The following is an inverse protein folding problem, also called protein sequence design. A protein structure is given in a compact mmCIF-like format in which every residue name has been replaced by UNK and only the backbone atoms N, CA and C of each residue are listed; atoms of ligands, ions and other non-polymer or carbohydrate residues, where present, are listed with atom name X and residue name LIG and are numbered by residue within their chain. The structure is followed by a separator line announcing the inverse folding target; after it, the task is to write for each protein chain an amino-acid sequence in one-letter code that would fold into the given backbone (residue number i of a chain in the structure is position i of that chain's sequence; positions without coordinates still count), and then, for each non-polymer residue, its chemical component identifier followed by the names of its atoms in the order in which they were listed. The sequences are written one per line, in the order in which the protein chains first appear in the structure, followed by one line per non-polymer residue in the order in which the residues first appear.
data_IF_669163978609
#
_entry.id   IF_669163978609
#
_cell.length_a   1.000
_cell.length_b   1.000
_cell.length_c   1.000
_cell.angle_alpha   90.00
_cell.angle_beta   90.00
_cell.angle_gamma   90.00
#
_symmetry.space_group_name_H-M   'P 1'
#
loop_
_entity.id
_entity.type
_entity.pdbx_description
1 polymer ?
#
# COMPACT_ATOMS: atom_id res chain seq x y z
N UNK A 1 -8.76 7.31 21.54
CA UNK A 1 -7.46 7.36 22.06
C UNK A 1 -7.29 8.59 20.90
N UNK A 2 -7.39 8.11 19.65
CA UNK A 2 -7.23 9.34 18.64
C UNK A 2 -7.12 10.45 18.66
N UNK A 3 -8.53 10.80 19.08
CA UNK A 3 -9.18 12.27 19.58
C UNK A 3 -8.22 13.13 20.41
N UNK A 4 -7.34 12.87 21.05
CA UNK A 4 -6.25 13.71 22.12
C UNK A 4 -5.23 13.87 21.53
N UNK A 5 -4.98 13.15 20.31
CA UNK A 5 -3.49 13.66 19.82
C UNK A 5 -3.77 14.69 18.72
N UNK A 6 -2.36 15.83 18.96
CA UNK A 6 -2.34 16.62 17.94
C UNK A 6 -2.32 16.50 16.43
N UNK A 7 -2.52 15.01 15.98
CA UNK A 7 -2.06 14.56 14.54
C UNK A 7 -3.00 14.92 13.71
N UNK A 8 -2.80 15.75 13.00
CA UNK A 8 -4.21 16.36 12.08
C UNK A 8 -4.47 15.30 10.99
N UNK A 9 -4.26 14.40 10.75
CA UNK A 9 -4.60 12.81 9.56
C UNK A 9 -4.15 11.94 10.47
N UNK A 10 -5.08 10.76 10.51
CA UNK A 10 -4.45 9.47 10.99
C UNK A 10 -4.99 8.55 10.08
N UNK A 11 -4.42 7.55 9.39
CA UNK A 11 -4.52 6.32 9.22
C UNK A 11 -4.47 5.23 9.48
N UNK A 12 -5.69 4.61 9.21
CA UNK A 12 -5.82 3.26 10.00
C UNK A 12 -5.58 2.18 8.19
N UNK A 13 -4.83 1.50 8.49
CA UNK A 13 -4.78 0.29 7.16
C UNK A 13 -5.66 -1.01 7.87
N UNK A 14 -6.46 -2.38 7.37
CA UNK A 14 -6.56 -3.61 7.80
C UNK A 14 -6.62 -4.29 6.62
N UNK A 15 -6.15 -5.46 7.09
CA UNK A 15 -5.24 -6.43 5.61
C UNK A 15 -6.19 -7.48 6.09
N UNK A 16 -7.04 -8.01 4.70
CA UNK A 16 -8.22 -8.97 4.74
C UNK A 16 -7.47 -10.03 4.09
N UNK A 17 -7.87 -11.65 4.71
CA UNK A 17 -7.69 -12.74 3.97
C UNK A 17 -6.82 -13.52 4.85
N UNK A 18 -6.50 -12.71 6.11
CA UNK A 18 -4.97 -13.59 7.01
C UNK A 18 -5.60 -15.23 7.29
N UNK A 19 -4.56 -15.72 7.47
CA UNK A 19 -4.80 -17.20 7.87
C UNK A 19 -5.68 -17.83 8.71
N UNK A 20 -7.07 -18.38 8.62
CA UNK A 20 -7.52 -18.31 9.78
C UNK A 20 -8.90 -17.28 10.02
N UNK A 21 -8.49 -16.17 9.30
CA UNK A 21 -9.64 -15.34 9.02
C UNK A 21 -10.67 -15.54 9.16
N UNK A 22 -11.80 -14.72 9.98
CA UNK A 22 -13.19 -15.38 9.30
C UNK A 22 -14.06 -14.20 9.24
N UNK A 23 -15.06 -13.58 7.91
CA UNK A 23 -16.27 -12.64 7.51
C UNK A 23 -16.33 -11.85 9.02
N UNK A 24 -16.62 -12.67 10.09
CA UNK A 24 -17.18 -11.88 11.49
C UNK A 24 -15.88 -11.39 11.95
N UNK A 25 -14.45 -11.78 11.95
CA UNK A 25 -13.33 -11.14 11.81
C UNK A 25 -12.97 -9.78 11.53
N UNK A 26 -12.88 -9.80 10.35
CA UNK A 26 -13.17 -8.70 9.56
C UNK A 26 -14.31 -7.24 9.83
N UNK A 27 -15.63 -8.13 10.06
CA UNK A 27 -17.12 -7.24 10.20
C UNK A 27 -16.02 -6.18 11.96
N UNK A 28 -15.88 -7.13 12.73
CA UNK A 28 -15.32 -6.95 14.01
C UNK A 28 -14.30 -5.69 14.17
N UNK A 29 -13.04 -5.78 12.95
CA UNK A 29 -11.99 -5.42 13.28
C UNK A 29 -12.45 -4.16 12.55
N UNK A 30 -13.24 -4.29 11.28
CA UNK A 30 -14.27 -2.78 10.62
C UNK A 30 -14.92 -1.16 11.79
N UNK A 31 -15.67 -2.39 12.62
CA UNK A 31 -16.36 -1.94 13.55
C UNK A 31 -14.94 -0.85 14.60
N UNK A 32 -14.21 -1.54 14.95
CA UNK A 32 -13.35 -1.45 15.77
C UNK A 32 -12.34 -0.32 15.07
N UNK A 33 -12.47 0.17 13.78
CA UNK A 33 -11.53 1.12 13.08
C UNK A 33 -12.57 1.88 13.18
N UNK A 34 -13.98 1.88 13.18
CA UNK A 34 -14.97 2.94 12.58
C UNK A 34 -15.34 3.85 14.43
N UNK A 35 -14.89 2.84 15.25
CA UNK A 35 -15.26 3.62 16.28
C UNK A 35 -13.65 4.56 16.81
N UNK A 36 -12.55 4.43 16.19
CA UNK A 36 -11.27 5.10 16.50
C UNK A 36 -11.64 6.24 15.58
N UNK A 37 -12.86 6.88 14.83
CA UNK A 37 -12.90 7.88 13.72
C UNK A 37 -11.47 8.53 13.35
N UNK A 38 -10.94 7.07 12.33
CA UNK A 38 -9.66 7.53 11.48
C UNK A 38 -10.36 9.32 10.61
N UNK A 39 -9.40 9.41 9.76
CA UNK A 39 -9.29 10.31 8.77
C UNK A 39 -9.52 9.42 7.23
N UNK A 40 -8.49 7.89 7.50
CA UNK A 40 -8.27 7.18 6.17
C UNK A 40 -8.46 6.64 6.92
N UNK A 41 -9.18 5.36 5.71
CA UNK A 41 -8.83 3.70 5.80
C UNK A 41 -8.31 3.40 4.59
N UNK A 42 -7.42 2.49 4.74
CA UNK A 42 -6.84 1.65 3.79
C UNK A 42 -7.32 -0.12 3.86
N UNK A 43 -8.43 -0.59 2.83
CA UNK A 43 -8.56 -2.19 3.22
C UNK A 43 -7.57 -2.83 2.04
N UNK A 44 -6.71 -3.60 2.80
CA UNK A 44 -5.79 -4.22 1.67
C UNK A 44 -6.33 -5.67 1.48
N UNK A 45 -6.47 -6.53 0.62
CA UNK A 45 -6.38 -7.80 0.65
C UNK A 45 -4.72 -8.60 0.39
N UNK A 46 -4.81 -9.66 0.99
CA UNK A 46 -3.46 -10.15 1.37
C UNK A 46 -2.71 -10.52 0.26
N UNK A 47 -1.71 -10.72 0.23
CA UNK A 47 -0.47 -10.75 -1.40
C UNK A 47 0.47 -11.48 -0.46
N UNK A 48 0.57 -12.67 -1.04
CA UNK A 48 1.79 -13.78 -0.95
C UNK A 48 2.91 -13.64 -1.69
N UNK A 49 3.82 -12.89 -0.97
CA UNK A 49 5.40 -12.76 -1.71
C UNK A 49 6.10 -14.28 -1.43
N UNK A 50 6.82 -13.98 -2.65
CA UNK A 50 7.54 -15.17 -3.29
C UNK A 50 8.55 -15.83 -1.63
N UNK A 51 9.12 -14.22 -1.39
CA UNK A 51 10.21 -14.35 0.05
C UNK A 51 9.19 -14.40 1.51
N UNK A 52 7.71 -14.36 1.59
CA UNK A 52 7.35 -14.70 2.94
C UNK A 52 7.26 -15.99 3.20
N UNK A 53 6.81 -16.37 4.60
CA UNK A 53 7.03 -17.55 4.83
C UNK A 53 5.68 -17.78 5.18
N UNK A 54 4.78 -17.25 4.74
CA UNK A 54 3.09 -17.78 3.96
C UNK A 54 3.11 -17.89 2.64
N UNK A 55 4.40 -17.87 1.86
CA UNK A 55 4.23 -18.13 0.41
C UNK A 55 4.10 -20.00 0.46
N UNK A 56 3.28 -20.45 -0.53
CA UNK A 56 2.60 -21.83 -0.80
C UNK A 56 2.02 -22.35 0.53
N UNK A 57 1.44 -21.36 1.06
CA UNK A 57 0.40 -21.74 2.33
C UNK A 57 -0.95 -21.76 2.13
N UNK A 58 -1.79 -22.94 2.13
CA UNK A 58 -3.50 -22.79 2.18
C UNK A 58 -3.75 -21.64 2.37
N UNK A 59 -3.91 -20.50 2.05
CA UNK A 59 -5.36 -19.55 2.50
C UNK A 59 -6.65 -20.02 2.26
N UNK A 60 -7.36 -20.73 3.32
CA UNK A 60 -8.26 -21.87 2.89
C UNK A 60 -9.64 -20.45 3.07
N UNK A 61 -9.36 -19.23 2.72
CA UNK A 61 -10.60 -18.44 2.51
C UNK A 61 -10.86 -18.58 1.14
N UNK A 62 -12.17 -18.75 0.49
CA UNK A 62 -12.52 -18.42 -0.84
C UNK A 62 -12.83 -17.19 -1.03
N UNK A 63 -12.44 -17.17 -2.24
CA UNK A 63 -12.49 -15.82 -3.44
C UNK A 63 -13.74 -15.07 -3.27
N UNK A 64 -14.96 -15.68 -2.84
CA UNK A 64 -16.16 -14.98 -2.29
C UNK A 64 -15.99 -14.11 -1.21
N UNK A 65 -15.84 -15.38 -0.20
CA UNK A 65 -15.35 -14.53 1.17
C UNK A 65 -14.98 -13.64 0.82
N UNK A 66 -13.29 -13.39 0.40
CA UNK A 66 -12.83 -12.10 0.30
C UNK A 66 -13.25 -11.20 -0.14
N UNK A 67 -14.19 -11.22 -1.26
CA UNK A 67 -14.56 -10.06 -2.09
C UNK A 67 -15.89 -9.57 -1.23
N UNK A 68 -16.52 -10.51 -0.21
CA UNK A 68 -17.45 -10.07 0.54
C UNK A 68 -17.02 -9.33 1.98
N UNK A 69 -15.63 -9.73 2.06
CA UNK A 69 -15.09 -8.46 3.22
C UNK A 69 -14.36 -7.59 2.92
N UNK A 70 -13.77 -7.40 1.69
CA UNK A 70 -13.47 -6.48 0.68
C UNK A 70 -14.97 -5.24 0.75
N UNK A 71 -16.35 -5.61 0.46
CA UNK A 71 -17.59 -4.90 0.53
C UNK A 71 -17.59 -4.20 1.46
N UNK A 72 -17.64 -5.38 2.58
CA UNK A 72 -18.05 -4.87 4.11
C UNK A 72 -17.12 -3.53 4.19
N UNK A 73 -15.93 -3.67 3.76
CA UNK A 73 -14.63 -2.48 4.01
C UNK A 73 -15.23 -0.91 3.72
N UNK A 74 -15.86 -1.31 1.86
CA UNK A 74 -16.54 0.46 1.37
C UNK A 74 -17.40 0.17 1.90
N UNK A 75 -18.23 -0.47 2.43
CA UNK A 75 -19.38 0.17 2.78
C UNK A 75 -19.41 0.68 4.49
N UNK A 76 -18.52 0.42 5.32
CA UNK A 76 -17.73 0.79 6.51
C UNK A 76 -17.41 2.30 6.49
N UNK A 77 -16.65 2.24 5.49
CA UNK A 77 -15.79 3.87 4.66
C UNK A 77 -17.01 4.90 4.74
N UNK A 78 -17.56 4.15 3.77
CA UNK A 78 -18.92 4.66 3.47
C UNK A 78 -19.91 5.85 4.58
N UNK A 79 -19.97 4.20 5.52
CA UNK A 79 -20.95 4.80 6.74
C UNK A 79 -20.03 6.10 7.48
N UNK A 80 -18.76 6.05 7.20
CA UNK A 80 -17.83 6.79 7.76
C UNK A 80 -17.84 8.39 7.61
N UNK A 81 -18.33 8.83 6.30
CA UNK A 81 -18.65 9.56 5.22
C UNK A 81 -17.20 9.56 4.52
N UNK A 82 -16.28 8.66 3.81
CA UNK A 82 -15.39 8.38 3.53
C UNK A 82 -15.33 8.09 1.85
N UNK A 83 -14.77 8.42 1.11
CA UNK A 83 -14.71 8.42 -0.77
C UNK A 83 -13.40 7.69 -1.02
N UNK A 84 -13.69 6.82 -1.92
CA UNK A 84 -12.32 6.03 -2.28
C UNK A 84 -11.33 6.91 -3.02
N UNK A 85 -10.20 7.16 -3.24
CA UNK A 85 -9.07 7.79 -3.76
C UNK A 85 -8.53 7.54 -4.26
N UNK A 86 -7.66 5.96 -3.81
CA UNK A 86 -6.78 5.47 -4.52
C UNK A 86 -7.18 4.20 -4.58
N UNK A 87 -6.61 3.14 -5.62
CA UNK A 87 -6.44 1.72 -5.74
C UNK A 87 -5.03 1.40 -6.56
N UNK A 88 -4.46 -0.01 -5.89
CA UNK A 88 -3.85 -0.32 -6.65
C UNK A 88 -3.90 -1.97 -6.49
N UNK A 89 -3.17 -2.81 -7.35
CA UNK A 89 -3.45 -4.15 -7.56
C UNK A 89 -1.56 -4.62 -7.50
N UNK A 90 -1.54 -5.98 -6.96
CA UNK A 90 -0.26 -6.67 -7.07
C UNK A 90 -0.74 -7.57 -7.60
N UNK A 91 0.71 -8.44 -8.30
CA UNK A 91 0.40 -9.91 -8.14
C UNK A 91 0.20 -11.08 -7.12
N UNK A 92 -0.48 -11.72 -7.15
CA UNK A 92 -0.89 -12.96 -6.30
C UNK A 92 -1.37 -12.49 -4.90
N UNK A 93 -2.56 -11.49 -5.22
CA UNK A 93 -3.54 -10.91 -4.28
C UNK A 93 -4.57 -12.35 -4.26
N UNK A 94 -5.25 -12.32 -3.30
CA UNK A 94 -6.62 -13.32 -2.86
C UNK A 94 -7.06 -12.91 -3.97
N UNK A 95 -8.10 -13.94 -4.33
CA UNK A 95 -9.16 -13.50 -5.23
C UNK A 95 -9.58 -12.31 -6.35
N UNK A 96 -7.76 -11.77 -7.15
CA UNK A 96 -7.55 -11.13 -7.62
C UNK A 96 -7.95 -9.50 -7.61
N UNK A 97 -8.33 -9.03 -5.98
CA UNK A 97 -9.28 -8.04 -5.58
C UNK A 97 -7.87 -6.91 -5.63
N UNK A 98 -8.59 -5.70 -5.01
CA UNK A 98 -7.22 -4.59 -5.41
C UNK A 98 -7.56 -4.10 -3.58
N UNK A 99 -6.56 -3.37 -3.18
CA UNK A 99 -6.20 -2.30 -2.00
C UNK A 99 -6.78 -0.87 -2.79
N UNK A 100 -7.94 -0.74 -1.66
CA UNK A 100 -8.62 -0.02 -2.21
C UNK A 100 -8.18 0.92 -0.35
N UNK A 101 -8.04 2.20 -1.00
CA UNK A 101 -8.09 3.58 -0.29
C UNK A 101 -9.03 4.71 -0.03
N UNK A 102 -9.29 5.04 1.20
CA UNK A 102 -10.09 5.47 1.51
C UNK A 102 -10.59 6.72 2.05
N UNK A 103 -10.85 7.65 1.79
CA UNK A 103 -10.37 9.42 2.80
C UNK A 103 -11.96 10.06 3.31
N UNK A 104 -11.86 10.87 4.15
CA UNK A 104 -12.38 11.97 4.20
C UNK A 104 -11.95 12.84 3.22
N UNK A 105 -12.94 13.53 2.79
CA UNK A 105 -12.65 14.82 2.17
C UNK A 105 -11.72 15.91 2.23
N UNK A 106 -10.21 15.85 2.09
CA UNK A 106 -9.45 17.11 2.05
C UNK A 106 -8.57 16.33 3.08
N UNK A 107 -8.44 14.85 3.25
CA UNK A 107 -7.83 14.24 4.00
C UNK A 107 -6.69 12.93 3.25
N UNK A 108 -7.23 13.19 2.23
CA UNK A 108 -6.04 12.12 1.11
C UNK A 108 -4.95 12.31 1.45
N UNK A 109 -4.37 11.17 1.30
CA UNK A 109 -2.99 10.85 1.43
C UNK A 109 -2.22 11.38 -0.23
N UNK A 110 -1.23 12.55 -0.05
CA UNK A 110 -0.68 13.25 -0.81
C UNK A 110 0.64 12.11 -1.71
N UNK A 111 1.19 11.76 -0.71
CA UNK A 111 1.87 10.62 -0.94
C UNK A 111 1.43 8.90 -1.30
N UNK A 112 0.16 9.10 -1.37
CA UNK A 112 -0.52 7.78 -1.59
C UNK A 112 -0.28 7.57 -3.20
N UNK A 113 -1.17 9.08 -3.17
CA UNK A 113 -1.87 9.80 -5.03
C UNK A 113 -0.73 9.70 -5.73
N UNK A 114 0.65 10.46 -5.43
CA UNK A 114 1.69 10.82 -5.95
C UNK A 114 2.10 9.26 -6.12
N UNK A 115 2.21 8.34 -6.09
CA UNK A 115 2.74 6.85 -5.84
C UNK A 115 2.53 5.93 -6.76
N UNK A 116 1.24 6.48 -6.38
CA UNK A 116 -0.03 5.19 -7.63
C UNK A 116 0.05 6.15 -9.59
N UNK A 117 0.10 7.28 -9.32
CA UNK A 117 0.30 7.89 -10.49
C UNK A 117 1.37 8.12 -11.35
N UNK A 118 2.53 7.56 -10.83
CA UNK A 118 4.19 7.38 -11.09
C UNK A 118 4.45 8.63 -12.01
N UNK A 119 3.98 10.06 -11.72
CA UNK A 119 3.93 10.89 -12.03
C UNK A 119 5.06 12.52 -11.47
N UNK A 120 5.61 11.91 -10.72
CA UNK A 120 6.80 12.56 -9.79
C UNK A 120 8.36 11.76 -9.90
N UNK A 121 9.05 12.56 -9.58
CA UNK A 121 10.77 11.58 -9.69
C UNK A 121 10.25 11.33 -7.83
N UNK A 122 10.65 9.91 -7.43
CA UNK A 122 10.76 9.39 -6.63
C UNK A 122 12.36 9.24 -6.81
N UNK A 123 13.25 9.63 -5.22
CA UNK A 123 14.45 9.28 -5.10
C UNK A 123 14.44 8.12 -3.96
N UNK A 124 14.76 7.31 -4.09
CA UNK A 124 14.76 5.63 -3.00
C UNK A 124 16.26 6.22 -2.29
N UNK A 125 16.11 5.93 -1.35
CA UNK A 125 17.23 6.06 -0.24
C UNK A 125 17.04 4.99 0.25
N UNK A 126 18.08 3.83 0.83
CA UNK A 126 18.77 2.68 1.29
C UNK A 126 18.49 1.31 0.33
N UNK A 127 18.77 -0.04 1.52
CA UNK A 127 18.79 -0.97 0.69
C UNK A 127 17.15 -1.07 0.74
N UNK A 128 17.06 -2.03 -0.58
CA UNK A 128 15.85 -2.28 -1.26
C UNK A 128 14.93 -1.47 -2.10
N UNK A 129 15.61 -0.23 -1.74
CA UNK A 129 14.71 1.05 -2.69
C UNK A 129 14.83 0.86 -4.00
N UNK A 130 13.75 1.84 -4.52
CA UNK A 130 13.80 2.56 -5.97
C UNK A 130 13.45 3.94 -6.16
N UNK A 131 14.87 4.04 -7.08
CA UNK A 131 14.72 5.96 -7.74
C UNK A 131 13.61 5.30 -9.06
N UNK A 132 12.89 6.69 -8.94
CA UNK A 132 11.80 6.54 -10.30
C UNK A 132 11.71 7.91 -11.14
N UNK A 133 12.42 8.29 -12.12
CA UNK A 133 12.14 9.13 -13.11
C UNK A 133 11.42 8.74 -14.27
N UNK A 134 10.02 9.65 -14.25
CA UNK A 134 9.10 9.61 -14.86
C UNK A 134 9.67 10.85 -16.65
N UNK A 135 9.64 10.52 -17.35
CA UNK A 135 10.17 10.93 -18.73
C UNK A 135 8.84 12.33 -19.07
N UNK A 136 9.10 13.13 -19.69
CA UNK A 136 8.40 13.78 -20.51
C UNK A 136 7.32 13.29 -21.02
N UNK A 137 7.26 12.55 -21.69
CA UNK A 137 6.28 11.92 -22.95
C UNK A 137 5.01 11.28 -21.67
N UNK A 138 5.63 11.16 -20.54
CA UNK A 138 4.16 10.71 -19.54
C UNK A 138 4.12 9.05 -19.88
N UNK A 139 5.11 8.43 -20.25
CA UNK A 139 4.46 6.99 -20.75
C UNK A 139 5.60 6.04 -20.40
N UNK A 140 6.79 6.50 -20.11
CA UNK A 140 8.05 6.18 -19.71
C UNK A 140 8.53 6.46 -18.29
N UNK A 141 9.27 5.29 -17.44
CA UNK A 141 9.97 5.64 -15.90
C UNK A 141 10.99 5.19 -16.50
N UNK A 142 12.57 5.56 -16.06
CA UNK A 142 13.34 5.40 -16.04
C UNK A 142 13.67 4.74 -14.24
N UNK A 143 14.02 3.42 -14.23
CA UNK A 143 13.92 2.75 -12.41
C UNK A 143 15.20 2.26 -12.02
N UNK A 144 15.72 2.76 -11.47
CA UNK A 144 17.25 2.07 -10.48
C UNK A 144 16.80 1.86 -9.07
N UNK A 145 16.94 0.46 -9.13
CA UNK A 145 16.64 -0.22 -8.07
C UNK A 145 17.87 -0.95 -7.39
N UNK A 146 18.09 -0.21 -5.85
CA UNK A 146 19.24 -1.01 -4.58
C UNK A 146 19.43 -2.13 -4.38
N UNK A 147 20.28 -2.32 -4.28
CA UNK A 147 21.00 -3.72 -3.84
C UNK A 147 19.69 -3.98 -2.41
N UNK A 148 19.50 -5.47 -2.33
CA UNK A 148 18.19 -5.59 -0.48
C UNK A 148 19.07 -5.96 -0.27
N UNK A 149 20.60 -6.93 -0.14
CA UNK A 149 21.59 -7.05 1.07
C UNK A 149 22.39 -5.45 1.67
N UNK A 150 21.92 -5.35 2.60
CA UNK A 150 22.61 -4.46 3.27
C UNK A 150 24.17 -4.35 3.37
N UNK A 151 25.22 -5.30 3.20
CA UNK A 151 26.47 -5.31 2.79
C UNK A 151 26.52 -5.11 1.37
N UNK A 152 26.21 -5.31 0.39
CA UNK A 152 26.27 -4.78 -1.00
C UNK A 152 26.16 -3.33 -1.24
N UNK A 153 24.74 -3.28 -0.32
CA UNK A 153 24.83 -1.92 -0.53
C UNK A 153 25.50 -1.20 0.23
N UNK A 154 26.02 -0.95 1.04
CA UNK A 154 26.90 0.18 1.80
C UNK A 154 28.58 -0.15 1.15
N UNK A 155 29.00 -1.48 0.98
CA UNK A 155 30.07 -1.99 -0.31
C UNK A 155 30.15 -0.92 -1.17
N UNK A 156 28.96 -0.75 -2.11
CA UNK A 156 28.76 0.26 -3.24
C UNK A 156 28.44 1.23 -3.20
N UNK A 157 27.81 1.61 -2.38
CA UNK A 157 27.52 3.19 -1.64
C UNK A 157 27.61 3.99 -2.89
N UNK A 158 29.11 4.53 -3.34
CA UNK A 158 29.41 5.41 -4.45
C UNK A 158 29.26 5.29 -5.42
N UNK A 159 29.23 4.26 -6.20
CA UNK A 159 29.22 3.61 -7.23
C UNK A 159 27.61 3.37 -7.46
N UNK A 160 26.58 3.66 -6.45
CA UNK A 160 24.66 3.50 -6.90
C UNK A 160 24.84 5.02 -6.94
N UNK A 161 25.77 5.94 -6.24
CA UNK A 161 25.16 7.36 -6.51
C UNK A 161 25.81 7.71 -7.61
N UNK A 162 27.08 7.40 -8.03
CA UNK A 162 27.33 7.54 -9.71
C UNK A 162 26.01 7.09 -10.83
N UNK A 163 25.61 5.90 -10.44
CA UNK A 163 24.23 5.63 -11.46
C UNK A 163 23.32 6.17 -11.45
N UNK A 164 23.03 7.22 -9.98
CA UNK A 164 21.87 7.61 -9.78
C UNK A 164 22.09 8.98 -10.46
N UNK A 165 23.22 9.37 -10.67
CA UNK A 165 23.44 10.77 -11.71
C UNK A 165 23.48 11.02 -13.01
N UNK A 166 23.60 9.45 -13.30
CA UNK A 166 23.75 9.56 -14.73
C UNK A 166 22.18 9.14 -15.01
N UNK A 167 20.98 8.43 -14.14
CA UNK A 167 19.93 8.24 -14.85
C UNK A 167 19.09 9.71 -14.32
N UNK A 168 19.42 10.90 -14.12
CA UNK A 168 19.42 12.27 -14.04
C UNK A 168 19.94 13.10 -15.21
N UNK A 169 20.63 12.69 -16.11
CA UNK A 169 21.31 13.25 -17.49
C UNK A 169 20.70 13.19 -18.62
N UNK A 170 19.93 11.86 -18.28
CA UNK A 170 19.27 11.48 -19.80
C UNK A 170 17.89 11.80 -19.76
#
# INVERSE_FOLDING_TARGET
MTTKSNIPVINTDLIIGLPGETEEDIAYSLQKAAELKPHNLTVHTLTLKRDSALFGSQIGLPAESAARMVRRGQEVAAEMGMHPYYLYRQHYMLGHLANIGYALPGTESIYNVQMMEERHTVIGIGPSSATKLPHADGHHISRLSMPKNIFTYTSNIQQLGEKRMLLFKE
#
